data_IF_661362692599
#
_entry.id   IF_661362692599
#
_cell.length_a   1.000
_cell.length_b   1.000
_cell.length_c   1.000
_cell.angle_alpha   90.00
_cell.angle_beta   90.00
_cell.angle_gamma   90.00
#
_symmetry.space_group_name_H-M   'P 1'
#
loop_
_entity.id
_entity.type
_entity.pdbx_description
1 polymer ?
#
# COMPACT_ATOMS: atom_id res chain seq x y z
N UNK A 1 -38.45 -25.52 -18.11
CA UNK A 1 -38.33 -25.60 -16.48
C UNK A 1 -37.53 -24.44 -16.45
N UNK A 2 -37.82 -23.15 -16.03
CA UNK A 2 -37.21 -22.30 -16.21
C UNK A 2 -36.32 -22.00 -14.43
N UNK A 3 -35.17 -21.73 -14.60
CA UNK A 3 -34.23 -21.69 -13.17
C UNK A 3 -34.47 -20.68 -12.97
N UNK A 4 -35.25 -19.73 -11.71
CA UNK A 4 -35.14 -18.55 -11.51
C UNK A 4 -34.43 -18.53 -10.33
N UNK A 5 -32.76 -17.61 -10.73
CA UNK A 5 -31.79 -17.81 -10.09
C UNK A 5 -32.37 -16.19 -9.30
N UNK A 6 -32.37 -16.83 -7.75
CA UNK A 6 -32.53 -15.95 -6.77
C UNK A 6 -31.28 -14.61 -6.65
N UNK A 7 -31.37 -13.76 -7.22
CA UNK A 7 -30.61 -12.72 -6.88
C UNK A 7 -29.97 -12.89 -5.31
N UNK A 8 -28.71 -13.21 -4.89
CA UNK A 8 -28.80 -13.06 -3.54
C UNK A 8 -28.59 -11.53 -2.73
N UNK A 9 -29.17 -11.15 -1.94
CA UNK A 9 -29.56 -10.22 -1.36
C UNK A 9 -28.34 -10.24 0.01
N UNK A 10 -27.78 -11.11 -0.15
CA UNK A 10 -26.57 -11.01 0.75
C UNK A 10 -25.72 -9.96 0.74
N UNK A 11 -25.67 -8.72 0.84
CA UNK A 11 -24.21 -7.79 0.64
C UNK A 11 -23.08 -8.30 0.68
N UNK A 12 -22.10 -8.61 -0.16
CA UNK A 12 -21.08 -9.02 -0.41
C UNK A 12 -20.53 -8.94 1.23
N UNK A 13 -20.15 -9.54 1.88
CA UNK A 13 -18.82 -9.44 2.81
C UNK A 13 -18.13 -8.28 2.24
N UNK A 14 -18.16 -6.92 3.00
CA UNK A 14 -17.15 -6.18 2.27
C UNK A 14 -15.57 -6.82 2.33
N UNK A 15 -14.60 -7.30 2.36
CA UNK A 15 -13.39 -7.72 3.13
C UNK A 15 -13.00 -6.50 3.74
N UNK A 16 -12.65 -6.33 5.18
CA UNK A 16 -12.18 -5.38 5.93
C UNK A 16 -10.94 -5.06 5.59
N UNK A 17 -10.39 -5.59 4.45
CA UNK A 17 -9.24 -4.74 3.55
C UNK A 17 -9.64 -3.55 2.83
N UNK A 18 -10.74 -3.33 2.27
CA UNK A 18 -11.50 -2.15 1.52
C UNK A 18 -11.82 -1.39 2.64
N UNK A 19 -12.04 -1.36 3.68
CA UNK A 19 -12.44 -0.08 4.86
C UNK A 19 -10.46 0.26 5.17
N UNK A 20 -9.58 -0.96 5.14
CA UNK A 20 -8.43 -0.06 5.55
C UNK A 20 -7.76 0.42 4.62
N UNK A 21 -7.88 0.06 3.45
CA UNK A 21 -7.48 0.41 1.82
C UNK A 21 -7.77 1.87 2.06
N UNK A 22 -9.54 1.97 1.96
CA UNK A 22 -10.28 3.29 2.09
C UNK A 22 -9.52 4.39 3.78
N UNK A 23 -9.32 3.92 4.26
CA UNK A 23 -8.51 4.55 5.22
C UNK A 23 -7.26 5.12 5.42
N UNK A 24 -6.50 4.20 4.29
CA UNK A 24 -5.43 3.94 4.01
C UNK A 24 -5.15 5.08 3.15
N UNK A 25 -5.85 5.21 2.07
CA UNK A 25 -6.38 6.42 0.94
C UNK A 25 -6.71 7.70 1.76
N UNK A 26 -7.64 7.13 2.58
CA UNK A 26 -7.46 8.59 3.22
C UNK A 26 -6.45 9.58 3.89
N UNK A 27 -5.97 8.85 4.74
CA UNK A 27 -4.56 8.95 5.54
C UNK A 27 -3.49 9.46 4.36
N UNK A 28 -3.34 8.81 3.54
CA UNK A 28 -2.74 9.12 2.34
C UNK A 28 -2.65 10.22 1.95
N UNK A 29 -4.20 10.40 1.53
CA UNK A 29 -4.74 11.97 1.13
C UNK A 29 -4.25 13.05 1.79
N UNK A 30 -4.76 12.86 2.75
CA UNK A 30 -4.34 13.51 4.05
C UNK A 30 -2.72 14.28 4.44
N UNK A 31 -2.12 12.85 4.25
CA UNK A 31 -0.75 12.76 4.72
C UNK A 31 0.40 13.70 3.35
N UNK A 32 -0.35 13.43 2.02
CA UNK A 32 -0.20 14.30 0.73
C UNK A 32 -0.23 15.70 1.12
N UNK A 33 -1.40 16.05 1.42
CA UNK A 33 -1.80 17.60 2.23
C UNK A 33 -0.94 17.94 3.42
N UNK A 34 -0.37 16.61 3.76
CA UNK A 34 0.38 17.53 5.03
C UNK A 34 1.97 17.63 4.56
N UNK A 35 2.64 17.30 3.06
CA UNK A 35 3.72 16.87 2.59
C UNK A 35 3.33 19.16 2.49
N UNK A 36 2.84 20.01 2.55
CA UNK A 36 2.60 21.54 2.32
C UNK A 36 2.82 21.51 4.15
N UNK A 37 2.80 20.98 5.06
CA UNK A 37 2.82 21.21 6.39
C UNK A 37 4.14 20.70 6.44
N UNK A 38 5.11 20.08 6.18
CA UNK A 38 6.26 19.28 5.99
C UNK A 38 7.50 20.31 5.28
N UNK A 39 6.73 21.12 4.88
CA UNK A 39 7.22 22.26 3.57
C UNK A 39 7.09 23.20 4.45
N UNK A 40 5.80 24.05 5.34
CA UNK A 40 6.17 24.61 6.24
C UNK A 40 7.03 24.59 7.52
N UNK A 41 6.67 23.09 8.02
CA UNK A 41 7.68 22.62 9.48
C UNK A 41 9.32 22.66 9.33
N UNK A 42 9.87 22.25 7.87
CA UNK A 42 11.21 22.31 7.79
C UNK A 42 11.73 23.98 7.49
N UNK A 43 10.72 25.20 6.72
CA UNK A 43 10.56 26.32 6.03
C UNK A 43 10.34 26.98 7.65
N UNK A 44 9.48 26.88 8.30
CA UNK A 44 9.59 27.30 9.66
C UNK A 44 11.03 26.96 10.37
N UNK A 45 11.58 25.52 10.85
CA UNK A 45 12.83 25.77 11.62
C UNK A 45 13.78 26.28 10.94
N UNK A 46 14.08 26.26 9.47
CA UNK A 46 14.73 27.15 8.87
C UNK A 46 15.10 28.18 9.07
N UNK A 47 14.25 29.28 9.32
CA UNK A 47 13.63 30.31 9.62
C UNK A 47 13.56 30.74 11.25
N UNK A 48 13.66 30.16 12.14
CA UNK A 48 13.62 29.76 13.32
C UNK A 48 15.42 29.90 13.87
N UNK A 49 16.13 28.82 13.24
CA UNK A 49 17.46 28.59 12.88
C UNK A 49 18.26 29.63 12.13
N UNK A 50 17.83 30.51 11.30
CA UNK A 50 18.37 31.64 10.62
C UNK A 50 18.04 32.57 11.87
N UNK A 51 17.14 33.19 11.82
CA UNK A 51 17.03 34.46 13.11
C UNK A 51 17.80 34.38 14.45
N UNK A 52 17.72 32.42 14.82
CA UNK A 52 18.36 32.44 15.94
C UNK A 52 20.14 32.64 16.08
N UNK A 53 20.49 32.59 14.78
CA UNK A 53 21.70 32.81 14.01
C UNK A 53 21.91 34.43 13.96
N UNK A 54 21.21 34.87 13.56
CA UNK A 54 21.27 37.10 13.07
C UNK A 54 21.20 37.05 14.88
N UNK A 55 20.43 36.57 15.86
CA UNK A 55 20.66 37.74 16.98
C UNK A 55 21.81 37.32 17.68
N UNK A 56 22.20 35.99 17.43
CA UNK A 56 23.61 35.56 18.00
C UNK A 56 25.27 36.57 17.55
N UNK A 57 24.92 37.43 16.26
CA UNK A 57 25.75 37.77 16.12
C UNK A 57 25.80 39.49 16.15
N UNK A 58 25.13 39.85 17.17
CA UNK A 58 25.09 40.89 17.78
C UNK A 58 26.15 41.46 19.12
N UNK A 59 27.17 42.62 18.76
CA UNK A 59 28.10 42.44 19.56
C UNK A 59 28.09 43.21 21.04
N UNK A 60 28.42 41.42 21.72
CA UNK A 60 28.32 41.92 23.13
C UNK A 60 27.48 40.38 23.31
N UNK A 61 27.20 39.37 21.96
CA UNK A 61 26.37 37.85 22.48
C UNK A 61 27.34 37.07 23.49
N UNK A 62 26.92 36.46 24.11
CA UNK A 62 27.36 35.18 25.13
C UNK A 62 27.57 33.89 24.42
N UNK A 63 29.10 33.27 24.19
CA UNK A 63 29.40 32.11 23.31
C UNK A 63 28.58 31.36 23.43
N UNK A 64 27.42 31.25 24.79
CA UNK A 64 26.36 30.13 24.96
C UNK A 64 25.70 29.86 23.92
N UNK A 65 24.94 31.20 23.34
CA UNK A 65 24.05 30.99 22.79
C UNK A 65 24.05 30.72 21.16
N UNK A 66 25.79 30.92 20.51
CA UNK A 66 25.54 30.41 19.41
C UNK A 66 25.95 28.20 19.34
N UNK A 67 25.96 28.04 20.57
CA UNK A 67 26.69 26.38 21.00
C UNK A 67 24.95 25.94 21.14
N UNK A 68 24.40 26.85 21.57
CA UNK A 68 22.53 26.21 21.80
C UNK A 68 22.23 26.40 20.59
N UNK A 69 22.16 27.40 19.55
CA UNK A 69 21.45 27.61 18.29
C UNK A 69 22.13 26.28 17.26
N UNK A 70 23.12 26.36 17.57
CA UNK A 70 23.87 24.62 16.81
C UNK A 70 23.21 23.68 16.88
N UNK A 71 22.93 23.24 18.20
CA UNK A 71 22.61 22.06 18.75
C UNK A 71 21.10 21.90 18.45
N UNK A 72 20.07 23.26 18.57
CA UNK A 72 18.66 23.26 17.95
C UNK A 72 18.81 22.87 16.94
N UNK A 73 19.86 23.03 15.76
CA UNK A 73 19.32 23.31 14.08
C UNK A 73 19.71 21.31 14.30
N UNK A 74 20.79 21.03 14.71
CA UNK A 74 21.28 19.80 14.66
C UNK A 74 20.31 18.65 15.13
N UNK A 75 19.57 19.21 16.19
CA UNK A 75 18.02 18.30 16.60
C UNK A 75 17.24 18.37 15.48
N UNK A 76 16.96 19.59 15.03
CA UNK A 76 15.62 19.41 13.65
C UNK A 76 16.24 19.50 12.68
N UNK A 77 17.42 19.18 11.94
CA UNK A 77 17.91 18.27 10.82
C UNK A 77 17.73 16.76 11.13
N UNK A 78 18.38 16.37 12.31
CA UNK A 78 18.00 14.54 12.75
C UNK A 78 16.36 14.29 11.96
N UNK A 79 15.69 15.35 13.08
CA UNK A 79 14.21 15.37 12.78
C UNK A 79 13.51 15.60 11.53
N UNK A 80 14.46 16.20 10.82
CA UNK A 80 13.85 15.72 8.85
C UNK A 80 13.99 15.03 8.47
N UNK A 81 15.17 14.63 9.05
CA UNK A 81 15.97 13.16 7.70
C UNK A 81 15.42 12.07 8.50
N UNK A 82 14.95 11.98 9.79
CA UNK A 82 14.53 10.71 10.18
C UNK A 82 12.92 10.62 9.64
N UNK A 83 12.17 11.44 9.43
CA UNK A 83 10.73 12.10 9.45
C UNK A 83 10.64 11.70 7.87
N UNK A 84 12.18 12.22 7.21
CA UNK A 84 11.46 12.11 5.59
C UNK A 84 11.99 10.77 5.47
N UNK A 85 12.52 9.56 6.03
CA UNK A 85 12.95 8.39 5.48
C UNK A 85 11.47 7.71 5.79
N UNK A 86 10.93 7.86 6.93
CA UNK A 86 9.67 7.69 7.35
C UNK A 86 8.58 7.26 6.50
N UNK A 87 8.99 8.71 5.50
CA UNK A 87 7.31 9.15 4.37
C UNK A 87 8.43 8.16 3.04
N UNK A 88 8.90 8.48 3.35
CA UNK A 88 9.63 7.53 1.75
C UNK A 88 9.55 6.41 1.87
N UNK A 89 9.62 5.68 2.78
CA UNK A 89 9.45 4.40 3.23
C UNK A 89 7.80 4.16 3.23
N UNK A 90 7.11 4.55 4.02
CA UNK A 90 5.47 4.58 2.92
C UNK A 90 5.12 4.84 2.48
N UNK A 91 5.48 5.60 1.18
CA UNK A 91 5.12 6.11 -0.15
C UNK A 91 5.69 4.71 -1.23
N UNK A 92 6.68 4.37 -0.70
CA UNK A 92 7.04 3.06 -1.26
C UNK A 92 5.86 1.61 -1.05
N UNK A 93 6.25 1.96 0.30
CA UNK A 93 5.28 0.19 0.09
C UNK A 93 3.61 0.47 -0.29
N UNK A 94 3.20 1.76 -0.37
CA UNK A 94 1.60 2.17 -0.62
C UNK A 94 1.92 1.79 -2.25
N UNK A 95 2.71 2.67 -3.42
CA UNK A 95 2.48 2.17 -4.12
C UNK A 95 2.90 0.82 -4.71
N UNK A 96 3.27 -0.03 -3.83
CA UNK A 96 3.93 -1.11 -3.95
C UNK A 96 2.62 -2.00 -3.68
N UNK A 97 1.78 -1.81 -2.74
CA UNK A 97 0.21 -2.87 -2.93
C UNK A 97 -0.72 -2.17 -3.80
N UNK A 98 -0.33 -1.24 -4.15
CA UNK A 98 -1.51 -0.27 -5.37
C UNK A 98 -0.93 -1.15 -6.42
N UNK A 99 0.07 -1.14 -6.86
CA UNK A 99 0.75 -2.20 -8.22
C UNK A 99 0.67 -3.73 -8.03
N UNK A 100 0.17 -3.80 -6.53
CA UNK A 100 -0.08 -5.76 -6.52
C UNK A 100 -1.57 -5.44 -6.72
N UNK A 101 -2.28 -4.96 -6.16
CA UNK A 101 -3.95 -4.53 -6.52
C UNK A 101 -3.91 -4.90 -7.93
N UNK A 102 -3.74 -3.88 -8.72
CA UNK A 102 -4.20 -3.57 -10.15
C UNK A 102 -3.62 -4.68 -11.00
N UNK A 103 -2.61 -5.29 -10.64
CA UNK A 103 -2.04 -6.48 -11.32
C UNK A 103 -3.01 -7.90 -10.80
N UNK A 104 -3.09 -8.32 -10.02
CA UNK A 104 -4.48 -9.23 -8.86
C UNK A 104 -5.56 -8.86 -10.14
N UNK A 105 -5.93 -7.42 -9.63
CA UNK A 105 -7.22 -7.67 -10.54
C UNK A 105 -7.69 -7.62 -12.22
N UNK A 106 -6.25 -7.18 -12.52
CA UNK A 106 -6.12 -7.51 -14.54
C UNK A 106 -6.15 -8.82 -14.59
N UNK A 107 -5.81 -9.77 -13.53
CA UNK A 107 -5.80 -11.39 -13.79
C UNK A 107 -7.27 -11.65 -13.47
N UNK A 108 -7.95 -11.25 -12.81
CA UNK A 108 -9.06 -11.71 -12.28
C UNK A 108 -10.13 -11.53 -13.33
N UNK A 109 -9.86 -10.36 -13.88
CA UNK A 109 -10.89 -9.59 -14.80
C UNK A 109 -10.56 -10.55 -16.41
N UNK A 110 -9.63 -10.67 -16.37
CA UNK A 110 -8.97 -12.13 -17.34
C UNK A 110 -9.47 -13.61 -17.28
N UNK A 111 -9.22 -13.95 -15.80
CA UNK A 111 -9.98 -15.14 -15.50
C UNK A 111 -11.92 -15.12 -15.77
N UNK A 112 -12.12 -13.57 -15.23
CA UNK A 112 -13.57 -13.74 -15.57
C UNK A 112 -13.92 -14.03 -16.75
N UNK A 113 -13.92 -13.20 -17.65
CA UNK A 113 -13.98 -13.03 -19.06
C UNK A 113 -13.68 -14.66 -19.64
N UNK A 114 -12.77 -15.24 -19.36
CA UNK A 114 -12.95 -16.83 -19.55
C UNK A 114 -13.79 -17.78 -19.18
N UNK A 115 -14.09 -17.30 -17.83
CA UNK A 115 -15.36 -18.05 -16.89
C UNK A 115 -16.64 -18.03 -17.91
N UNK A 116 -16.75 -16.64 -17.95
CA UNK A 116 -17.97 -16.38 -18.69
C UNK A 116 -18.06 -16.67 -20.60
N UNK A 117 -16.64 -17.15 -20.77
CA UNK A 117 -16.75 -18.00 -22.08
C UNK A 117 -17.33 -19.32 -22.12
N UNK A 118 -17.82 -19.99 -20.60
CA UNK A 118 -17.74 -21.28 -20.50
C UNK A 118 -16.82 -21.95 -20.25
N UNK A 119 -15.92 -21.33 -19.82
CA UNK A 119 -14.78 -21.91 -19.63
C UNK A 119 -14.10 -22.68 -18.16
N UNK A 120 -13.63 -23.60 -18.08
CA UNK A 120 -13.82 -24.07 -16.73
C UNK A 120 -12.87 -23.28 -15.50
N UNK A 121 -13.26 -22.78 -14.19
CA UNK A 121 -12.19 -21.90 -13.41
C UNK A 121 -11.21 -22.92 -13.21
N UNK A 122 -9.64 -22.23 -13.32
CA UNK A 122 -8.58 -23.45 -13.20
C UNK A 122 -8.27 -23.70 -11.63
N UNK A 123 -7.70 -24.43 -11.81
CA UNK A 123 -7.28 -25.23 -9.76
C UNK A 123 -5.64 -24.59 -10.02
N UNK A 124 -4.67 -24.46 -10.41
CA UNK A 124 -4.07 -23.66 -10.16
C UNK A 124 -3.04 -23.07 -10.71
N UNK A 125 -2.02 -21.96 -10.16
CA UNK A 125 -1.71 -20.88 -10.57
C UNK A 125 -0.52 -21.33 -12.34
N UNK A 126 -0.54 -22.11 -12.49
CA UNK A 126 0.70 -22.47 -13.67
C UNK A 126 -0.84 -22.88 -14.85
N UNK A 127 -1.81 -23.30 -14.21
CA UNK A 127 -2.84 -23.09 -14.99
C UNK A 127 -3.43 -21.94 -15.36
N UNK A 128 -3.61 -21.06 -14.47
CA UNK A 128 -3.95 -19.65 -14.87
C UNK A 128 -2.40 -19.25 -15.68
N UNK A 129 -1.79 -19.10 -15.63
CA UNK A 129 -0.23 -18.49 -16.31
C UNK A 129 -0.66 -18.86 -17.60
N UNK A 130 -0.88 -20.19 -17.95
CA UNK A 130 -0.47 -20.72 -19.36
C UNK A 130 -1.82 -20.37 -20.12
N UNK A 131 -2.97 -20.42 -19.18
CA UNK A 131 -4.63 -19.95 -20.12
C UNK A 131 -4.07 -18.71 -20.71
N UNK A 132 -4.40 -17.62 -19.49
CA UNK A 132 -3.99 -16.41 -19.76
C UNK A 132 -2.75 -16.16 -20.34
N UNK A 133 -2.35 -16.57 -21.18
CA UNK A 133 -0.42 -16.61 -21.47
C UNK A 133 0.14 -15.50 -21.12
N UNK A 134 0.31 -15.58 -19.26
CA UNK A 134 1.02 -14.36 -18.59
C UNK A 134 2.95 -15.07 -18.34
N UNK A 135 3.36 -13.81 -18.44
CA UNK A 135 4.96 -14.32 -18.04
C UNK A 135 5.37 -14.66 -16.50
N UNK A 136 6.04 -15.53 -16.31
CA UNK A 136 6.89 -15.35 -14.88
C UNK A 136 6.67 -14.23 -14.33
N UNK A 137 7.06 -12.99 -14.81
CA UNK A 137 6.95 -11.58 -13.94
C UNK A 137 5.64 -11.04 -13.96
N UNK A 138 4.64 -11.65 -14.59
CA UNK A 138 3.49 -10.97 -14.09
C UNK A 138 2.83 -12.15 -13.01
N UNK A 139 3.07 -12.75 -12.89
CA UNK A 139 2.97 -13.70 -11.63
C UNK A 139 3.15 -13.62 -10.30
N UNK A 140 4.55 -12.48 -10.28
CA UNK A 140 5.09 -11.48 -9.15
C UNK A 140 4.40 -10.84 -8.37
N UNK A 141 4.18 -10.64 -7.24
CA UNK A 141 3.88 -9.34 -6.78
C UNK A 141 4.65 -8.02 -6.79
N UNK A 142 4.62 -6.56 -6.29
CA UNK A 142 5.22 -5.91 -6.53
C UNK A 142 6.83 -5.95 -5.69
N UNK A 143 6.60 -6.70 -4.51
CA UNK A 143 7.99 -7.01 -3.75
C UNK A 143 8.85 -8.36 -4.42
N UNK A 144 8.48 -9.06 -5.76
CA UNK A 144 8.73 -10.12 -6.15
C UNK A 144 8.32 -11.31 -5.94
N UNK A 145 7.69 -11.56 -5.18
CA UNK A 145 7.14 -12.76 -4.36
C UNK A 145 6.24 -13.22 -5.43
N UNK A 146 5.89 -14.40 -5.81
CA UNK A 146 5.10 -15.09 -6.28
C UNK A 146 3.53 -15.25 -5.98
N UNK A 147 2.71 -15.04 -7.21
CA UNK A 147 1.30 -14.88 -6.58
C UNK A 147 0.52 -16.29 -6.22
N UNK A 148 -0.17 -16.52 -5.54
CA UNK A 148 -0.46 -17.85 -5.44
C UNK A 148 -2.47 -18.06 -4.91
N UNK A 149 -2.77 -19.16 -4.93
CA UNK A 149 -4.33 -19.20 -5.01
C UNK A 149 -4.44 -19.88 -3.90
N UNK A 150 -5.84 -19.72 -3.61
CA UNK A 150 -6.51 -19.97 -2.29
C UNK A 150 -7.84 -20.19 -2.28
N UNK A 151 -8.28 -21.42 -2.23
CA UNK A 151 -9.44 -21.80 -2.43
C UNK A 151 -10.45 -21.75 -0.83
N UNK A 152 -11.60 -21.25 -0.60
CA UNK A 152 -12.14 -20.90 0.49
C UNK A 152 -13.52 -21.33 0.25
N UNK A 153 -13.62 -22.27 1.27
CA UNK A 153 -15.49 -22.93 0.97
C UNK A 153 -16.31 -22.43 2.21
N UNK A 154 -17.15 -21.45 2.12
CA UNK A 154 -18.11 -21.05 3.12
C UNK A 154 -19.27 -21.20 2.88
N UNK A 155 -20.20 -22.41 3.54
CA UNK A 155 -21.31 -22.73 3.75
C UNK A 155 -21.80 -22.46 1.89
N UNK A 156 -21.13 -24.14 1.56
CA UNK A 156 -21.89 -24.49 0.30
C UNK A 156 -21.19 -23.52 -0.64
N UNK A 157 -20.29 -22.70 -0.79
CA UNK A 157 -19.68 -21.48 -1.83
C UNK A 157 -18.09 -22.06 -2.06
N UNK A 158 -17.81 -22.20 -2.91
CA UNK A 158 -16.37 -22.36 -3.32
C UNK A 158 -15.55 -21.35 -3.91
N UNK A 159 -14.73 -20.31 -3.18
CA UNK A 159 -14.72 -18.79 -3.50
C UNK A 159 -12.89 -19.39 -4.28
N UNK A 160 -12.71 -18.50 -4.63
CA UNK A 160 -11.05 -18.69 -5.57
C UNK A 160 -10.95 -17.17 -5.05
N UNK A 161 -9.34 -17.20 -4.50
CA UNK A 161 -8.73 -16.08 -4.04
C UNK A 161 -7.52 -16.13 -4.65
N UNK A 162 -6.84 -15.22 -5.28
CA UNK A 162 -5.55 -14.57 -5.62
C UNK A 162 -4.90 -13.98 -4.38
N UNK A 163 -3.92 -14.30 -3.74
CA UNK A 163 -3.09 -13.88 -2.73
C UNK A 163 -1.31 -13.66 -3.25
N UNK A 164 -1.28 -12.41 -2.60
CA UNK A 164 -0.13 -12.18 -2.31
C UNK A 164 0.79 -12.00 -0.65
N UNK A 165 1.87 -12.67 -0.79
CA UNK A 165 2.69 -12.68 0.73
C UNK A 165 2.86 -11.24 1.15
N UNK A 166 2.94 -10.48 0.45
CA UNK A 166 3.03 -8.70 1.16
C UNK A 166 4.33 -8.81 1.05
N UNK A 167 4.81 -7.62 1.99
CA UNK A 167 6.51 -7.36 2.25
C UNK A 167 7.39 -7.95 2.83
N UNK A 168 6.86 -8.84 3.49
CA UNK A 168 7.58 -9.98 4.28
C UNK A 168 7.24 -11.30 3.26
N UNK A 169 6.94 -11.80 2.38
CA UNK A 169 7.29 -12.86 1.77
C UNK A 169 6.71 -13.56 2.40
N UNK A 170 5.94 -14.21 3.25
CA UNK A 170 5.20 -15.22 4.05
C UNK A 170 3.89 -15.39 3.75
N UNK A 171 3.46 -16.67 3.62
CA UNK A 171 2.19 -16.77 3.09
C UNK A 171 1.11 -16.97 5.15
N UNK A 172 0.35 -16.67 5.02
CA UNK A 172 -0.55 -16.73 6.41
C UNK A 172 -0.55 -15.25 7.24
N UNK A 173 0.54 -14.44 6.78
CA UNK A 173 0.70 -12.94 7.99
C UNK A 173 -0.19 -12.10 7.48
N UNK A 174 -0.24 -11.35 8.60
CA UNK A 174 -1.03 -9.99 8.28
C UNK A 174 -0.84 -8.79 7.21
N UNK A 175 -0.17 -9.19 6.77
CA UNK A 175 0.69 -8.74 4.96
C UNK A 175 -0.36 -9.22 3.67
N UNK A 176 -0.53 -10.27 4.03
CA UNK A 176 -1.49 -10.89 2.95
C UNK A 176 -2.54 -9.94 2.66
N UNK A 177 -2.47 -10.26 0.99
CA UNK A 177 -2.99 -9.66 0.42
C UNK A 177 -4.36 -10.49 -0.49
N UNK A 178 -5.77 -10.37 -0.26
CA UNK A 178 -6.45 -11.27 -1.09
C UNK A 178 -7.19 -10.23 -2.08
N UNK A 179 -7.37 -11.38 -3.76
CA UNK A 179 -8.19 -10.72 -4.21
C UNK A 179 -9.78 -12.27 -4.75
N UNK A 180 -10.55 -11.80 -4.69
CA UNK A 180 -11.67 -12.78 -5.10
C UNK A 180 -11.87 -12.80 -6.72
N UNK A 181 -11.34 -14.08 -7.31
CA UNK A 181 -11.79 -14.53 -8.27
C UNK A 181 -13.26 -14.95 -8.29
N UNK A 182 -14.47 -14.39 -8.68
CA UNK A 182 -15.82 -14.42 -9.34
C UNK A 182 -16.05 -15.16 -9.81
N UNK A 183 -16.48 -16.48 -10.03
CA UNK A 183 -17.12 -17.46 -11.07
C UNK A 183 -18.69 -16.86 -11.61
#
# INVERSE_FOLDING_TARGET
MMKVYAESLVPPKVPFIHLGYVAIKGAVSGAIDSALGIGGLLLGGAILAAAIVAHSRTPGGNSGAGKAAMVVGAIFLAFAVAYGGIVISFNTNVNQIEATMDRMQGIAEKMQEQIAAGESVPTSMEAIQSRLGLSDSDMLDSWGHPLTMRQEADDDVSLTLLVSAGADGRMETSDDFDFPINP
#
